data_IF_484207167496
#
_entry.id   IF_484207167496
#
_cell.length_a   1.000
_cell.length_b   1.000
_cell.length_c   1.000
_cell.angle_alpha   90.00
_cell.angle_beta   90.00
_cell.angle_gamma   90.00
#
_symmetry.space_group_name_H-M   'P 1'
#
loop_
_entity.id
_entity.type
_entity.pdbx_description
1 polymer ?
#
# COMPACT_ATOMS: atom_id res chain seq x y z
N UNK A 1 4.37 72.88 0.57
CA UNK A 1 4.01 71.83 0.79
C UNK A 1 3.50 70.98 1.86
N UNK A 2 2.27 70.85 2.15
CA UNK A 2 1.82 70.32 3.44
C UNK A 2 1.38 69.23 3.87
N UNK A 3 1.79 68.58 4.95
CA UNK A 3 1.00 67.55 4.85
C UNK A 3 -0.96 67.08 5.20
N UNK A 4 -1.27 66.58 4.31
CA UNK A 4 -2.81 66.30 4.41
C UNK A 4 -2.76 65.10 5.78
N UNK A 5 -3.26 65.50 6.40
CA UNK A 5 -4.04 64.86 7.66
C UNK A 5 -5.22 63.89 7.24
N UNK A 6 -5.16 62.81 7.39
CA UNK A 6 -6.67 61.98 7.70
C UNK A 6 -7.10 61.78 8.88
N UNK A 7 -8.62 62.10 9.32
CA UNK A 7 -8.65 61.85 10.26
C UNK A 7 -9.33 60.68 10.50
N UNK A 8 -9.29 60.00 12.06
CA UNK A 8 -9.71 58.90 12.22
C UNK A 8 -11.23 58.62 12.36
N UNK A 9 -12.01 57.18 11.62
CA UNK A 9 -13.33 57.07 12.45
C UNK A 9 -13.03 56.36 13.77
N UNK A 10 -13.63 57.16 14.62
CA UNK A 10 -13.60 55.75 16.11
C UNK A 10 -14.40 54.40 16.00
N UNK A 11 -13.60 53.80 16.95
CA UNK A 11 -14.02 52.08 17.20
C UNK A 11 -15.72 52.19 17.98
N UNK A 12 -16.25 51.47 17.03
CA UNK A 12 -17.68 51.14 17.90
C UNK A 12 -17.61 49.71 18.06
N UNK A 13 -17.29 49.36 19.31
CA UNK A 13 -17.39 47.92 19.75
C UNK A 13 -18.49 46.89 19.64
N UNK A 14 -18.07 46.26 18.93
CA UNK A 14 -19.53 45.03 18.64
C UNK A 14 -18.48 43.58 19.59
N UNK A 15 -19.26 44.03 20.81
CA UNK A 15 -19.28 42.83 21.82
C UNK A 15 -20.21 41.78 21.58
N UNK A 16 -20.02 40.70 20.57
CA UNK A 16 -20.08 39.32 20.43
C UNK A 16 -20.31 38.66 21.45
N UNK A 17 -21.54 38.30 22.23
CA UNK A 17 -21.88 37.03 23.46
C UNK A 17 -21.23 35.83 22.40
N UNK A 18 -20.32 35.62 22.80
CA UNK A 18 -20.45 33.89 23.20
C UNK A 18 -21.17 32.95 23.83
N UNK A 19 -22.45 33.03 23.44
CA UNK A 19 -23.33 31.84 23.84
C UNK A 19 -22.49 30.58 24.05
N UNK A 20 -22.00 30.21 25.16
CA UNK A 20 -21.51 28.75 25.09
C UNK A 20 -22.69 28.21 25.41
N UNK A 21 -23.02 27.10 24.06
CA UNK A 21 -23.50 25.70 24.40
C UNK A 21 -22.81 25.04 25.34
N UNK A 22 -23.16 25.09 26.52
CA UNK A 22 -22.94 24.23 27.68
C UNK A 22 -23.64 22.34 27.28
N UNK A 23 -23.33 21.88 26.16
CA UNK A 23 -23.63 20.68 26.33
C UNK A 23 -23.54 19.80 27.09
N UNK A 24 -24.53 19.86 28.26
CA UNK A 24 -24.60 19.04 28.87
C UNK A 24 -24.73 17.64 28.92
N UNK A 25 -23.01 17.31 28.66
CA UNK A 25 -23.35 15.53 28.54
C UNK A 25 -24.26 14.93 29.44
N UNK A 26 -25.26 14.71 29.38
CA UNK A 26 -26.00 13.90 30.25
C UNK A 26 -25.50 12.63 30.32
N UNK A 27 -24.53 12.13 31.23
CA UNK A 27 -24.45 10.94 31.01
C UNK A 27 -25.61 10.04 31.04
N UNK A 28 -25.69 8.85 29.94
CA UNK A 28 -26.50 7.89 29.80
C UNK A 28 -26.62 7.71 30.96
N UNK A 29 -28.39 7.59 31.65
CA UNK A 29 -28.16 6.82 32.90
C UNK A 29 -28.46 5.06 32.42
N UNK A 30 -27.23 4.79 32.76
CA UNK A 30 -27.10 3.40 32.44
C UNK A 30 -27.91 2.09 32.91
N UNK A 31 -29.22 2.43 33.91
CA UNK A 31 -29.76 1.63 34.66
C UNK A 31 -31.54 1.76 33.51
N UNK A 32 -31.09 2.60 32.44
CA UNK A 32 -32.80 2.42 31.79
C UNK A 32 -32.95 0.87 31.62
N UNK A 33 -33.93 0.44 32.03
CA UNK A 33 -34.24 -0.85 31.56
C UNK A 33 -34.75 -1.04 30.43
N UNK A 34 -33.98 -1.82 29.68
CA UNK A 34 -33.87 -2.05 28.13
C UNK A 34 -32.80 -1.32 27.19
N UNK A 35 -31.76 -1.12 27.98
CA UNK A 35 -30.76 -0.93 27.13
C UNK A 35 -29.84 -1.70 27.97
N UNK A 36 -29.24 -2.70 26.42
CA UNK A 36 -28.05 -3.81 26.81
C UNK A 36 -26.53 -2.99 27.51
N UNK A 37 -26.69 -3.42 28.75
CA UNK A 37 -25.22 -3.15 29.61
C UNK A 37 -24.24 -3.17 28.69
N UNK A 38 -23.53 -1.80 28.18
CA UNK A 38 -22.21 -1.80 27.41
C UNK A 38 -21.25 -2.66 27.75
N UNK A 39 -21.43 -3.41 28.59
CA UNK A 39 -19.94 -4.48 28.76
C UNK A 39 -20.56 -5.51 27.93
N UNK A 40 -21.80 -5.92 27.91
CA UNK A 40 -22.68 -7.03 27.34
C UNK A 40 -22.35 -6.95 25.75
N UNK A 41 -22.61 -5.58 25.95
CA UNK A 41 -22.58 -5.33 24.25
C UNK A 41 -21.07 -5.12 23.61
N UNK A 42 -19.88 -5.16 24.39
CA UNK A 42 -18.65 -5.00 24.05
C UNK A 42 -18.29 -6.55 24.38
N UNK A 43 -18.61 -7.45 25.04
CA UNK A 43 -18.62 -8.80 24.97
C UNK A 43 -18.76 -9.86 23.72
N UNK A 44 -20.15 -9.23 23.45
CA UNK A 44 -21.01 -9.51 22.09
C UNK A 44 -19.81 -9.22 20.68
N UNK A 45 -19.26 -7.67 21.04
CA UNK A 45 -18.99 -7.64 19.92
C UNK A 45 -17.24 -8.20 19.59
N UNK A 46 -16.92 -8.69 20.61
CA UNK A 46 -15.26 -9.49 20.91
C UNK A 46 -15.69 -10.72 20.53
N UNK A 47 -16.61 -11.32 20.65
CA UNK A 47 -17.08 -13.10 20.42
C UNK A 47 -17.55 -13.07 19.29
N UNK A 48 -18.14 -12.09 18.45
CA UNK A 48 -18.51 -12.15 17.44
C UNK A 48 -17.17 -11.97 16.75
N UNK A 49 -16.03 -11.38 16.59
CA UNK A 49 -14.68 -10.93 15.72
C UNK A 49 -13.96 -12.46 16.38
N UNK A 50 -14.03 -12.96 17.06
CA UNK A 50 -13.08 -14.35 17.68
C UNK A 50 -13.89 -15.43 16.75
N UNK A 51 -15.40 -15.43 16.46
CA UNK A 51 -15.97 -16.19 15.71
C UNK A 51 -15.76 -15.62 14.55
N UNK A 52 -15.75 -14.65 13.39
CA UNK A 52 -15.32 -14.55 12.49
C UNK A 52 -14.04 -14.65 12.13
N UNK A 53 -12.90 -14.52 13.09
CA UNK A 53 -11.39 -15.15 13.00
C UNK A 53 -11.66 -16.19 13.14
N UNK A 54 -12.30 -16.96 13.79
CA UNK A 54 -12.33 -18.54 13.95
C UNK A 54 -12.70 -19.10 12.47
N UNK A 55 -13.84 -18.38 12.13
CA UNK A 55 -14.29 -19.15 10.16
C UNK A 55 -13.11 -18.52 9.23
N UNK A 56 -12.31 -17.54 9.42
CA UNK A 56 -11.00 -17.20 7.98
C UNK A 56 -9.85 -18.09 8.99
N UNK A 57 -9.81 -18.80 9.89
CA UNK A 57 -8.73 -19.50 10.16
C UNK A 57 -9.08 -20.46 9.65
N UNK A 58 -10.20 -21.05 9.42
CA UNK A 58 -10.69 -22.75 8.34
C UNK A 58 -10.68 -22.65 7.52
N UNK A 59 -10.76 -21.22 6.67
CA UNK A 59 -10.64 -20.89 5.35
C UNK A 59 -8.89 -20.85 5.19
N UNK A 60 -8.43 -20.58 5.91
CA UNK A 60 -6.78 -20.73 5.94
C UNK A 60 -5.92 -21.40 5.72
N UNK A 61 -6.66 -22.72 5.96
CA UNK A 61 -5.80 -24.09 5.61
C UNK A 61 -6.11 -24.39 4.33
N UNK A 62 -6.79 -23.57 3.60
CA UNK A 62 -6.69 -22.96 2.08
C UNK A 62 -5.39 -21.90 2.03
N UNK A 63 -4.47 -22.29 1.76
CA UNK A 63 -3.33 -20.97 1.67
C UNK A 63 -3.87 -20.24 1.14
N UNK A 64 -3.73 -18.65 0.47
CA UNK A 64 -4.80 -18.10 -0.04
C UNK A 64 -3.79 -18.10 -1.91
N UNK A 65 -5.63 -18.32 -2.30
CA UNK A 65 -5.05 -19.06 -3.58
C UNK A 65 -3.90 -17.93 -4.58
N UNK A 66 -2.86 -18.08 -4.52
CA UNK A 66 -1.76 -17.41 -5.05
C UNK A 66 -2.87 -18.30 -6.37
N UNK A 67 -2.82 -16.72 -7.55
CA UNK A 67 -3.30 -17.32 -8.93
C UNK A 67 -2.26 -18.04 -9.27
N UNK A 68 -2.34 -19.43 -9.84
CA UNK A 68 -1.72 -20.10 -10.53
C UNK A 68 -0.91 -19.80 -11.51
N UNK A 69 0.43 -19.13 -11.15
CA UNK A 69 1.16 -18.36 -12.16
C UNK A 69 1.38 -19.28 -13.28
N UNK A 70 1.09 -18.85 -14.72
CA UNK A 70 1.58 -19.77 -15.61
C UNK A 70 2.49 -20.51 -15.50
N UNK A 71 2.71 -21.44 -16.37
CA UNK A 71 3.42 -22.41 -16.51
C UNK A 71 5.28 -22.09 -16.44
N UNK A 72 5.17 -21.38 -17.75
CA UNK A 72 6.54 -20.75 -17.88
C UNK A 72 7.17 -19.68 -16.73
N UNK A 73 6.26 -18.99 -16.30
CA UNK A 73 6.97 -18.43 -14.54
C UNK A 73 6.92 -19.69 -13.59
N UNK A 74 6.45 -20.70 -13.74
CA UNK A 74 6.98 -21.53 -12.68
C UNK A 74 8.25 -22.46 -13.06
N UNK A 75 8.46 -22.47 -14.09
CA UNK A 75 9.72 -22.35 -14.43
C UNK A 75 11.19 -22.32 -13.82
N UNK A 76 11.50 -23.84 -13.54
CA UNK A 76 12.90 -22.97 -12.84
C UNK A 76 14.21 -22.76 -13.50
N UNK A 77 14.71 -21.78 -12.85
CA UNK A 77 15.73 -21.11 -13.23
C UNK A 77 17.00 -20.79 -12.09
N UNK A 78 17.91 -20.80 -12.83
CA UNK A 78 18.91 -20.03 -11.89
C UNK A 78 19.90 -18.91 -12.74
N UNK A 79 19.67 -18.02 -11.57
CA UNK A 79 20.61 -16.93 -12.11
C UNK A 79 21.61 -16.06 -11.28
N UNK A 80 22.67 -15.85 -11.61
CA UNK A 80 23.92 -15.21 -10.85
C UNK A 80 23.76 -13.52 -11.50
N UNK A 81 23.30 -12.82 -11.08
CA UNK A 81 23.36 -11.38 -11.88
C UNK A 81 24.09 -10.00 -10.50
N UNK A 82 25.00 -9.44 -11.17
CA UNK A 82 25.26 -8.23 -10.72
C UNK A 82 25.47 -7.04 -11.34
N UNK A 83 24.78 -6.51 -12.10
CA UNK A 83 24.80 -5.13 -12.61
C UNK A 83 23.43 -4.66 -13.11
N UNK A 84 22.52 -3.84 -13.78
CA UNK A 84 21.90 -2.85 -13.75
C UNK A 84 20.37 -4.11 -13.91
N UNK A 85 19.54 -3.46 -13.41
CA UNK A 85 17.87 -4.25 -12.85
C UNK A 85 17.65 -4.60 -14.14
N UNK A 86 17.69 -3.35 -15.42
CA UNK A 86 16.70 -3.79 -16.90
C UNK A 86 17.71 -4.86 -17.51
N UNK A 87 19.05 -5.09 -17.38
CA UNK A 87 19.57 -6.29 -18.08
C UNK A 87 19.38 -7.66 -17.27
N UNK A 88 19.09 -7.54 -16.21
CA UNK A 88 18.79 -8.76 -15.11
C UNK A 88 17.59 -9.36 -15.91
N UNK A 89 16.44 -8.33 -15.73
CA UNK A 89 15.18 -8.49 -16.03
C UNK A 89 14.93 -8.50 -17.24
N UNK A 90 15.76 -8.12 -18.21
CA UNK A 90 15.94 -8.45 -19.84
C UNK A 90 16.59 -9.99 -19.69
N UNK A 91 17.36 -10.43 -19.44
CA UNK A 91 17.56 -11.68 -19.69
C UNK A 91 16.92 -12.80 -19.40
N UNK A 92 16.18 -12.67 -17.80
CA UNK A 92 15.20 -13.45 -17.61
C UNK A 92 14.11 -13.54 -18.00
N UNK A 93 13.27 -12.50 -18.34
CA UNK A 93 12.26 -12.18 -19.65
C UNK A 93 12.29 -12.92 -20.82
N UNK A 94 13.88 -12.59 -21.53
CA UNK A 94 13.34 -13.55 -22.95
C UNK A 94 13.99 -14.87 -22.36
N UNK A 95 14.36 -15.89 -21.12
CA UNK A 95 14.41 -17.15 -20.93
C UNK A 95 13.18 -17.60 -20.64
N UNK A 96 12.31 -17.00 -20.55
CA UNK A 96 10.95 -17.35 -20.38
C UNK A 96 9.73 -17.40 -21.40
N UNK A 97 10.59 -16.08 -22.16
CA UNK A 97 9.36 -15.57 -23.64
C UNK A 97 8.64 -15.11 -23.65
N UNK A 98 9.34 -13.73 -22.81
CA UNK A 98 8.05 -12.64 -22.13
C UNK A 98 8.69 -11.56 -22.93
N UNK A 99 8.11 -10.61 -23.31
CA UNK A 99 8.72 -9.09 -23.47
C UNK A 99 9.19 -8.71 -22.30
N UNK A 100 10.27 -7.79 -22.80
CA UNK A 100 10.52 -6.83 -22.09
C UNK A 100 10.23 -5.49 -22.28
N UNK A 101 9.58 -4.65 -20.94
CA UNK A 101 9.22 -3.22 -21.54
C UNK A 101 10.02 -2.16 -20.23
N UNK A 102 10.46 -1.08 -20.57
CA UNK A 102 10.99 -0.57 -19.53
C UNK A 102 10.00 0.90 -19.57
N UNK A 103 9.50 1.46 -18.05
CA UNK A 103 8.87 2.86 -18.18
C UNK A 103 9.95 2.94 -16.96
N UNK A 104 10.28 4.58 -17.57
CA UNK A 104 11.53 5.42 -17.22
C UNK A 104 11.04 6.74 -17.20
N UNK A 105 10.96 7.76 -16.09
CA UNK A 105 11.13 8.61 -16.54
C UNK A 105 12.60 9.36 -16.89
N UNK A 106 12.13 10.40 -17.66
CA UNK A 106 13.43 10.97 -18.37
C UNK A 106 14.89 11.04 -17.65
N UNK A 107 15.35 10.66 -16.37
CA UNK A 107 16.52 11.40 -15.45
C UNK A 107 16.52 10.21 -14.74
N UNK A 108 16.46 9.04 -14.54
CA UNK A 108 16.76 8.04 -13.80
C UNK A 108 17.79 7.28 -14.32
N UNK A 109 19.12 7.01 -13.52
CA UNK A 109 20.41 6.48 -14.19
C UNK A 109 20.05 4.67 -13.59
N UNK A 110 20.52 3.94 -13.67
CA UNK A 110 20.48 2.55 -13.95
C UNK A 110 20.52 2.23 -12.46
N UNK A 111 19.16 1.40 -12.02
CA UNK A 111 19.56 0.85 -10.58
C UNK A 111 20.56 -0.51 -10.81
N UNK A 112 21.43 -0.64 -9.93
CA UNK A 112 22.48 -1.75 -9.96
C UNK A 112 21.59 -2.79 -8.55
N UNK A 113 21.85 -3.79 -9.22
CA UNK A 113 21.04 -4.89 -8.47
C UNK A 113 22.13 -6.04 -8.04
N UNK A 114 22.44 -6.94 -7.18
CA UNK A 114 22.54 -8.01 -6.84
C UNK A 114 21.86 -9.46 -6.40
N UNK A 115 21.66 -10.36 -7.25
CA UNK A 115 20.89 -11.23 -6.80
C UNK A 115 21.43 -12.58 -7.48
N UNK A 116 21.55 -13.78 -6.85
CA UNK A 116 21.93 -14.98 -6.73
C UNK A 116 21.35 -16.10 -6.40
N UNK A 117 20.39 -16.71 -7.30
CA UNK A 117 19.33 -18.08 -6.59
C UNK A 117 19.70 -18.87 -7.71
N UNK A 118 19.42 -19.83 -7.44
CA UNK A 118 19.38 -21.80 -7.80
C UNK A 118 18.57 -22.06 -7.93
N UNK A 119 17.85 -23.04 -9.36
CA UNK A 119 17.12 -23.82 -9.10
C UNK A 119 15.26 -23.23 -8.42
N UNK A 120 15.17 -21.94 -8.62
CA UNK A 120 13.86 -21.09 -8.57
C UNK A 120 12.91 -21.38 -9.33
N UNK A 121 12.07 -20.92 -9.15
CA UNK A 121 10.55 -20.26 -10.19
C UNK A 121 10.80 -18.92 -10.76
N UNK A 122 10.86 -18.65 -12.11
CA UNK A 122 10.98 -17.71 -12.58
C UNK A 122 10.52 -16.60 -12.23
N UNK A 123 9.25 -16.91 -11.44
CA UNK A 123 8.84 -15.29 -10.95
C UNK A 123 8.80 -15.44 -9.32
N UNK A 124 9.93 -16.10 -9.01
CA UNK A 124 10.32 -15.57 -7.52
C UNK A 124 11.83 -14.72 -7.59
N UNK A 125 12.33 -15.42 -9.03
CA UNK A 125 13.65 -14.54 -9.65
C UNK A 125 13.48 -12.85 -9.82
N UNK A 126 12.28 -12.95 -10.25
CA UNK A 126 11.71 -11.52 -10.90
C UNK A 126 11.35 -10.97 -9.87
N UNK A 127 10.83 -11.26 -8.61
CA UNK A 127 10.43 -10.81 -7.56
C UNK A 127 11.59 -10.29 -6.84
N UNK A 128 12.32 -11.16 -6.69
CA UNK A 128 14.05 -10.83 -5.74
C UNK A 128 14.68 -9.71 -6.68
N UNK A 129 14.77 -9.82 -8.23
CA UNK A 129 15.31 -8.70 -8.53
C UNK A 129 14.57 -7.17 -8.29
N UNK A 130 12.93 -7.29 -8.59
CA UNK A 130 12.26 -6.16 -7.69
C UNK A 130 12.34 -5.49 -6.50
N UNK A 131 12.46 -6.59 -5.60
CA UNK A 131 12.98 -6.35 -4.16
C UNK A 131 14.55 -6.05 -4.02
N UNK A 132 15.32 -6.26 -4.39
CA UNK A 132 16.59 -5.72 -4.66
C UNK A 132 16.91 -4.42 -5.55
N UNK A 133 15.89 -4.09 -6.01
CA UNK A 133 15.58 -2.58 -6.89
C UNK A 133 15.14 -1.43 -5.71
N UNK A 134 14.30 -2.29 -4.29
CA UNK A 134 14.02 -1.35 -3.50
C UNK A 134 12.67 -0.51 -3.91
N UNK A 135 13.01 0.74 -3.68
CA UNK A 135 11.91 2.13 -3.77
C UNK A 135 11.92 2.60 -4.97
N UNK A 136 13.51 2.63 -5.52
CA UNK A 136 13.86 2.90 -6.84
C UNK A 136 13.24 2.35 -8.34
N UNK A 137 12.61 1.01 -8.22
CA UNK A 137 12.10 0.42 -9.64
C UNK A 137 11.12 -0.57 -8.90
N UNK A 138 10.03 -0.65 -9.50
CA UNK A 138 9.06 -1.97 -9.49
C UNK A 138 8.75 -2.97 -10.97
N UNK A 139 9.29 -4.13 -10.66
CA UNK A 139 9.20 -5.01 -11.54
C UNK A 139 7.78 -5.66 -11.29
N UNK A 140 6.78 -5.64 -12.68
CA UNK A 140 5.57 -5.94 -13.21
C UNK A 140 5.50 -7.18 -14.06
N UNK A 141 4.76 -7.89 -13.32
CA UNK A 141 4.18 -8.99 -14.37
C UNK A 141 2.92 -9.10 -15.19
N UNK A 142 3.19 -9.35 -16.05
CA UNK A 142 1.39 -9.46 -16.98
C UNK A 142 1.37 -10.57 -17.59
N UNK A 143 1.11 -11.20 -16.85
CA UNK A 143 1.09 -13.10 -17.71
C UNK A 143 0.27 -13.27 -18.66
N UNK A 144 -0.83 -12.27 -19.18
CA UNK A 144 -1.98 -12.13 -20.39
C UNK A 144 -1.19 -11.62 -21.31
N UNK A 145 0.01 -10.52 -20.99
CA UNK A 145 0.25 -10.03 -22.50
C UNK A 145 1.99 -11.28 -22.38
N UNK A 146 2.03 -11.79 -21.69
CA UNK A 146 3.33 -11.95 -21.41
C UNK A 146 4.65 -10.90 -22.02
N UNK A 147 4.26 -10.26 -20.72
CA UNK A 147 5.23 -8.98 -20.72
C UNK A 147 5.60 -9.57 -19.13
N UNK A 148 7.21 -8.41 -19.12
CA UNK A 148 7.63 -7.91 -18.10
C UNK A 148 7.93 -7.06 -18.11
N UNK A 149 7.54 -5.61 -17.03
CA UNK A 149 7.67 -4.13 -17.12
C UNK A 149 8.23 -4.03 -15.93
N UNK A 150 9.67 -2.80 -16.17
CA UNK A 150 10.21 -2.39 -14.99
C UNK A 150 10.31 -0.45 -15.35
N UNK A 151 9.42 -0.69 -13.87
CA UNK A 151 9.18 1.15 -13.78
C UNK A 151 9.60 1.42 -12.82
N UNK A 152 10.46 2.60 -13.47
CA UNK A 152 11.37 3.49 -12.03
C UNK A 152 10.28 4.77 -11.85
N UNK A 153 11.22 4.67 -10.30
CA UNK A 153 9.97 6.00 -9.40
C UNK A 153 11.23 7.16 -10.14
N UNK A 154 10.17 8.06 -10.01
CA UNK A 154 10.87 9.95 -9.70
C UNK A 154 11.75 9.92 -8.58
#
# INVERSE_FOLDING_TARGET
MAPRRFPHPTAFGLLALLAGCATTTVAPDVDAAGMPNVEVALQRSLDRVDRTMGQLGQYGSAGPLRPVAPAELQRLVSLAWNGPLDEGVRTLADRIGYRFVVTAPSRTGPVQVAVNMTDVPAIDLLQALGNAAGASATVVVDPDRHQVEVQYRA
#
